data_IF_181036648214
#
_entry.id   IF_181036648214
#
_cell.length_a   1.000
_cell.length_b   1.000
_cell.length_c   1.000
_cell.angle_alpha   90.00
_cell.angle_beta   90.00
_cell.angle_gamma   90.00
#
_symmetry.space_group_name_H-M   'P 1'
#
loop_
_entity.id
_entity.type
_entity.pdbx_description
1 polymer ?
#
# COMPACT_ATOMS: atom_id res chain seq x y z
N UNK A 1 4.86 -20.35 -7.32
CA UNK A 1 3.96 -19.43 -7.32
C UNK A 1 4.15 -18.30 -7.44
N UNK A 2 2.89 -17.64 -7.83
CA UNK A 2 2.64 -16.26 -8.28
C UNK A 2 3.75 -14.68 -7.62
N UNK A 3 4.01 -15.55 -6.62
CA UNK A 3 4.85 -14.23 -6.16
C UNK A 3 6.20 -14.32 -6.20
N UNK A 4 6.58 -16.37 -6.89
CA UNK A 4 8.02 -16.09 -6.76
C UNK A 4 8.44 -16.06 -8.63
N UNK A 5 7.93 -14.85 -9.08
CA UNK A 5 8.15 -14.94 -10.79
C UNK A 5 7.08 -14.48 -11.18
N UNK A 6 6.36 -13.25 -10.77
CA UNK A 6 5.53 -12.84 -12.05
C UNK A 6 6.44 -12.01 -13.02
N UNK A 7 6.14 -12.12 -13.96
CA UNK A 7 7.21 -11.58 -15.20
C UNK A 7 5.80 -10.74 -16.00
N UNK A 8 6.15 -9.18 -15.75
CA UNK A 8 5.65 -8.13 -16.94
C UNK A 8 6.43 -8.37 -18.82
N UNK A 9 5.20 -8.27 -19.32
CA UNK A 9 5.36 -8.39 -20.67
C UNK A 9 4.47 -6.52 -21.13
N UNK A 10 5.46 -6.46 -22.32
CA UNK A 10 4.83 -5.31 -23.32
C UNK A 10 4.43 -5.89 -24.47
N UNK A 11 3.33 -5.89 -25.32
CA UNK A 11 3.13 -6.42 -26.30
C UNK A 11 2.31 -5.30 -27.33
N UNK A 12 2.66 -5.45 -28.97
CA UNK A 12 2.01 -4.46 -29.75
C UNK A 12 0.50 -5.19 -30.08
N UNK A 13 -0.55 -3.98 -29.76
CA UNK A 13 -1.81 -4.63 -29.84
C UNK A 13 -2.28 -3.69 -31.98
N UNK A 14 -2.82 -4.78 -32.86
CA UNK A 14 -2.97 -4.46 -33.87
C UNK A 14 -4.56 -4.26 -34.24
N UNK A 15 -5.05 -3.24 -33.90
CA UNK A 15 -6.48 -3.47 -34.19
C UNK A 15 -6.73 -3.35 -36.16
N UNK A 16 -7.59 -4.27 -36.63
CA UNK A 16 -7.66 -4.50 -37.92
C UNK A 16 -8.87 -3.20 -38.50
N UNK A 17 -8.80 -2.95 -39.35
CA UNK A 17 -9.44 -1.63 -40.33
C UNK A 17 -10.72 -1.89 -40.05
N UNK A 18 -10.98 -2.41 -39.29
CA UNK A 18 -13.08 -2.71 -39.36
C UNK A 18 -13.25 -2.66 -37.79
N UNK A 19 -12.01 -2.38 -36.88
CA UNK A 19 -12.48 -2.23 -34.99
C UNK A 19 -12.78 -4.02 -34.54
N UNK A 20 -13.13 -4.57 -35.06
CA UNK A 20 -13.71 -6.07 -35.30
C UNK A 20 -12.49 -7.44 -34.55
N UNK A 21 -11.25 -7.05 -34.76
CA UNK A 21 -10.33 -8.06 -34.34
C UNK A 21 -9.24 -7.12 -33.69
N UNK A 22 -9.03 -7.73 -32.65
CA UNK A 22 -7.52 -7.31 -31.86
C UNK A 22 -6.85 -8.54 -31.62
N UNK A 23 -5.98 -8.36 -32.48
CA UNK A 23 -4.65 -9.36 -32.57
C UNK A 23 -3.25 -8.43 -31.47
N UNK A 24 -2.72 -9.69 -31.08
CA UNK A 24 -1.63 -9.47 -29.71
C UNK A 24 -0.17 -10.16 -30.87
N UNK A 25 0.29 -8.72 -30.68
CA UNK A 25 2.02 -9.24 -31.60
C UNK A 25 3.02 -9.79 -30.72
N UNK A 26 3.86 -9.76 -30.78
CA UNK A 26 5.21 -10.71 -30.25
C UNK A 26 5.60 -9.86 -28.72
N UNK A 27 5.45 -10.46 -27.57
CA UNK A 27 5.59 -10.21 -26.59
C UNK A 27 6.86 -10.03 -25.82
N UNK A 28 7.29 -9.03 -25.60
CA UNK A 28 8.77 -8.62 -24.85
C UNK A 28 8.62 -8.45 -23.41
N UNK A 29 9.51 -10.00 -22.80
CA UNK A 29 9.59 -9.62 -21.52
C UNK A 29 10.58 -8.33 -20.44
N UNK A 30 9.75 -7.83 -19.78
CA UNK A 30 10.10 -6.44 -19.15
C UNK A 30 10.53 -6.59 -18.17
N UNK A 31 10.32 -7.02 -17.20
CA UNK A 31 10.69 -7.31 -15.62
C UNK A 31 10.21 -8.45 -14.94
N UNK A 32 10.71 -9.32 -14.18
CA UNK A 32 10.52 -10.77 -13.35
C UNK A 32 11.82 -11.66 -14.17
N UNK A 33 11.47 -12.65 -13.60
CA UNK A 33 12.12 -14.08 -13.89
C UNK A 33 11.77 -15.31 -12.86
N UNK A 34 11.44 -15.69 -13.90
CA UNK A 34 10.31 -16.87 -13.56
C UNK A 34 10.92 -17.83 -12.69
N UNK A 35 10.52 -17.78 -11.27
CA UNK A 35 10.24 -18.83 -10.03
C UNK A 35 11.69 -17.74 -9.23
N UNK A 36 12.38 -16.64 -9.54
CA UNK A 36 13.16 -15.82 -9.30
C UNK A 36 12.99 -14.40 -8.54
N UNK A 37 12.69 -13.81 -9.55
CA UNK A 37 12.49 -12.44 -9.28
C UNK A 37 10.72 -11.99 -10.31
N UNK A 38 10.33 -11.73 -8.94
CA UNK A 38 8.91 -10.78 -9.05
C UNK A 38 8.70 -9.67 -9.70
N UNK A 39 8.06 -9.42 -10.60
CA UNK A 39 7.80 -7.97 -11.24
C UNK A 39 6.66 -7.90 -11.88
N UNK A 40 5.84 -6.76 -10.69
CA UNK A 40 4.39 -6.40 -11.13
C UNK A 40 3.58 -5.33 -11.13
N UNK A 41 2.56 -5.25 -11.22
CA UNK A 41 1.96 -3.86 -11.53
C UNK A 41 2.17 -2.80 -12.15
N UNK A 42 2.47 -3.23 -13.30
CA UNK A 42 2.88 -1.97 -15.07
C UNK A 42 1.38 -1.49 -14.85
N UNK A 43 2.07 -0.25 -15.49
CA UNK A 43 1.22 0.62 -16.01
C UNK A 43 1.82 1.85 -16.64
N UNK A 44 1.29 2.42 -17.92
CA UNK A 44 2.05 3.56 -18.45
C UNK A 44 1.78 4.76 -17.75
N UNK A 45 2.85 5.47 -17.88
CA UNK A 45 3.29 6.86 -17.41
C UNK A 45 3.15 7.45 -18.58
N UNK A 46 3.62 7.39 -19.73
CA UNK A 46 3.15 7.71 -21.02
C UNK A 46 3.27 7.03 -22.03
N UNK A 47 3.23 7.53 -23.44
CA UNK A 47 2.87 6.56 -24.72
C UNK A 47 4.56 5.35 -24.62
N UNK A 48 5.34 6.27 -24.10
CA UNK A 48 6.68 5.23 -24.76
C UNK A 48 7.24 4.98 -23.17
N UNK A 49 6.83 4.98 -22.04
CA UNK A 49 7.23 4.55 -20.42
C UNK A 49 6.52 3.57 -19.80
N UNK A 50 6.46 2.35 -19.63
CA UNK A 50 5.81 1.10 -18.47
C UNK A 50 6.46 1.65 -17.22
N UNK A 51 5.96 2.19 -15.95
CA UNK A 51 6.59 1.69 -14.57
C UNK A 51 5.79 0.67 -14.49
N UNK A 52 6.67 -0.19 -13.37
CA UNK A 52 6.80 -1.57 -12.48
C UNK A 52 6.84 -1.70 -11.61
N UNK A 53 6.47 -2.33 -10.04
CA UNK A 53 7.44 -2.71 -9.25
C UNK A 53 8.56 -4.45 -9.43
N UNK A 54 9.38 -4.58 -8.75
CA UNK A 54 10.38 -5.55 -8.93
C UNK A 54 11.05 -6.13 -8.00
N UNK A 55 10.88 -7.11 -7.38
CA UNK A 55 11.78 -7.76 -6.08
C UNK A 55 13.11 -8.28 -6.20
N UNK A 56 13.78 -7.89 -6.93
CA UNK A 56 15.25 -8.34 -7.59
C UNK A 56 16.54 -7.78 -6.28
N UNK A 57 15.92 -7.23 -5.96
CA UNK A 57 16.66 -6.09 -4.23
C UNK A 57 16.25 -6.53 -3.38
N UNK A 58 15.18 -7.62 -2.96
CA UNK A 58 14.62 -8.08 -1.44
C UNK A 58 13.79 -7.58 -1.47
N UNK A 59 13.08 -6.23 -2.06
CA UNK A 59 11.91 -5.49 -1.90
C UNK A 59 11.25 -5.01 -3.14
N UNK A 60 10.21 -5.05 -3.23
CA UNK A 60 8.76 -4.56 -4.35
C UNK A 60 10.07 -2.48 -4.59
N UNK A 61 10.63 -2.81 -5.37
CA UNK A 61 10.93 -1.31 -5.61
C UNK A 61 10.78 -0.84 -7.36
N UNK A 62 10.48 0.37 -7.62
CA UNK A 62 10.11 0.94 -8.66
C UNK A 62 11.18 0.60 -10.10
N UNK A 63 10.71 -0.11 -10.94
CA UNK A 63 11.54 -0.05 -11.94
C UNK A 63 10.66 0.86 -13.36
N UNK A 64 11.24 1.34 -14.25
CA UNK A 64 10.91 1.71 -15.78
C UNK A 64 11.29 0.79 -16.70
N UNK A 65 10.30 0.53 -17.90
CA UNK A 65 10.88 0.05 -19.01
C UNK A 65 10.43 1.12 -20.59
N UNK A 66 11.63 1.52 -21.22
CA UNK A 66 11.70 2.61 -22.29
C UNK A 66 10.91 1.99 -23.31
N UNK A 67 9.84 1.39 -24.62
CA UNK A 67 9.95 1.35 -25.85
C UNK A 67 10.24 2.00 -26.49
N UNK A 68 10.43 2.84 -26.57
CA UNK A 68 12.44 3.67 -27.66
C UNK A 68 13.32 2.61 -27.38
N UNK A 69 13.99 2.86 -26.20
CA UNK A 69 15.29 2.06 -26.07
C UNK A 69 15.12 0.71 -25.21
N UNK A 70 13.82 0.30 -25.60
CA UNK A 70 13.95 -1.42 -25.79
C UNK A 70 14.43 -2.03 -24.06
N UNK A 71 14.95 -1.19 -23.31
CA UNK A 71 15.22 -1.54 -21.60
C UNK A 71 14.71 -0.93 -20.81
N UNK A 72 15.30 -1.96 -19.63
CA UNK A 72 14.08 -1.64 -18.30
C UNK A 72 15.65 -1.06 -17.22
N UNK A 73 15.14 0.01 -16.30
CA UNK A 73 16.16 0.15 -15.46
C UNK A 73 15.51 0.74 -14.27
N UNK A 74 16.27 0.27 -13.05
CA UNK A 74 15.33 0.91 -11.57
C UNK A 74 15.27 2.82 -11.77
N UNK A 75 14.60 2.90 -10.92
CA UNK A 75 14.31 4.37 -11.14
C UNK A 75 15.14 4.70 -9.72
N UNK A 76 15.06 4.08 -8.64
CA UNK A 76 15.62 4.64 -7.48
C UNK A 76 17.55 4.49 -7.52
N UNK A 77 18.14 5.88 -7.49
CA UNK A 77 19.97 5.08 -7.49
C UNK A 77 20.17 4.47 -6.59
N UNK A 78 19.24 4.12 -5.85
CA UNK A 78 19.91 2.63 -4.58
C UNK A 78 18.90 2.66 -3.92
N UNK A 79 18.29 0.82 -4.22
CA UNK A 79 17.43 0.60 -3.51
C UNK A 79 16.98 0.34 -2.42
N UNK A 80 15.80 0.52 -1.85
CA UNK A 80 15.37 1.04 -0.40
C UNK A 80 14.74 -0.70 0.13
N UNK A 81 14.48 -0.35 1.66
CA UNK A 81 14.35 -1.62 2.08
C UNK A 81 12.65 -0.95 2.34
N UNK A 82 11.73 -1.18 1.35
CA UNK A 82 10.31 -0.75 1.43
C UNK A 82 9.71 -1.40 0.00
N UNK A 83 8.67 -2.17 0.33
CA UNK A 83 7.69 -2.15 -0.33
C UNK A 83 6.72 -1.66 -1.28
N UNK A 84 6.89 -1.18 -2.56
CA UNK A 84 6.12 0.13 -3.35
C UNK A 84 4.67 -0.91 -3.92
N UNK A 85 4.78 -1.95 -3.73
CA UNK A 85 3.07 -2.86 -3.78
C UNK A 85 3.55 -3.95 -3.22
N UNK A 86 2.56 -4.69 -3.00
CA UNK A 86 2.46 -5.71 -2.04
C UNK A 86 2.00 -7.28 -3.45
N UNK A 87 2.31 -8.38 -2.92
CA UNK A 87 2.84 -9.13 -3.92
C UNK A 87 1.03 -9.35 -4.55
N UNK A 88 1.06 -9.97 -5.76
CA UNK A 88 0.19 -9.67 -6.57
C UNK A 88 -0.65 -10.73 -6.82
N UNK A 89 -1.48 -11.02 -5.49
CA UNK A 89 -2.49 -11.96 -5.09
C UNK A 89 -3.92 -11.71 -5.86
N UNK A 90 -4.09 -10.36 -6.13
CA UNK A 90 -5.50 -10.02 -6.64
C UNK A 90 -5.31 -9.34 -7.42
N UNK A 91 -6.08 -9.48 -8.63
CA UNK A 91 -6.18 -8.82 -9.80
C UNK A 91 -7.31 -7.64 -9.28
N UNK A 92 -6.23 -6.23 -10.34
CA UNK A 92 -7.13 -4.78 -10.55
C UNK A 92 -6.96 -4.13 -9.05
N UNK A 93 -5.97 -4.54 -8.44
CA UNK A 93 -5.28 -3.57 -7.09
C UNK A 93 -4.51 -2.93 -7.84
N UNK A 94 -4.24 -1.39 -7.23
CA UNK A 94 -2.92 -0.30 -7.54
C UNK A 94 -2.56 -0.19 -6.35
N UNK A 95 -1.70 0.29 -6.32
CA UNK A 95 -0.64 1.17 -5.27
C UNK A 95 0.15 2.19 -5.61
N UNK A 96 -0.53 2.69 -7.10
CA UNK A 96 0.52 3.44 -7.84
C UNK A 96 -0.70 4.53 -8.64
N UNK A 97 -0.09 6.12 -8.61
CA UNK A 97 -0.81 6.58 -10.02
C UNK A 97 -0.25 7.92 -10.32
N UNK A 98 0.20 8.39 -11.65
CA UNK A 98 0.71 9.29 -11.96
C UNK A 98 -0.10 10.71 -11.69
N UNK A 99 0.87 11.81 -11.27
CA UNK A 99 0.39 13.11 -11.12
C UNK A 99 0.30 14.10 -12.06
N UNK A 100 1.16 13.79 -12.89
CA UNK A 100 0.87 14.89 -14.21
C UNK A 100 0.75 14.02 -15.44
N UNK A 101 0.47 14.54 -16.41
CA UNK A 101 0.62 14.14 -18.26
C UNK A 101 1.82 14.17 -18.58
N UNK A 102 3.20 14.38 -18.06
CA UNK A 102 4.20 14.10 -18.64
C UNK A 102 4.75 12.66 -18.23
N UNK A 103 4.38 12.32 -17.15
CA UNK A 103 4.85 11.13 -16.09
C UNK A 103 5.84 11.65 -15.49
N UNK A 104 6.30 12.71 -15.25
CA UNK A 104 7.98 13.04 -14.15
C UNK A 104 7.07 12.21 -12.86
N UNK A 105 6.05 12.77 -12.26
CA UNK A 105 5.55 12.33 -10.91
C UNK A 105 4.35 11.08 -11.08
N UNK A 106 4.75 10.58 -9.45
CA UNK A 106 4.02 9.29 -9.50
C UNK A 106 4.10 9.19 -7.92
N UNK A 107 2.84 9.36 -7.51
CA UNK A 107 2.29 8.78 -6.18
C UNK A 107 2.57 6.97 -5.65
N UNK A 108 3.13 6.80 -4.60
CA UNK A 108 2.89 5.32 -4.42
C UNK A 108 2.42 5.19 -3.21
N UNK A 109 1.70 4.24 -2.77
CA UNK A 109 1.26 3.75 -1.56
C UNK A 109 2.46 2.68 -0.89
N UNK A 110 3.32 2.82 -0.73
CA UNK A 110 4.43 2.06 0.53
C UNK A 110 4.58 1.58 1.72
N UNK A 111 4.63 0.07 1.77
CA UNK A 111 4.64 -0.21 3.47
C UNK A 111 5.72 0.01 4.23
N UNK A 112 5.72 0.57 5.20
CA UNK A 112 6.14 1.18 6.26
C UNK A 112 6.10 0.45 7.51
N UNK A 113 6.77 -0.01 8.51
CA UNK A 113 6.36 -0.60 9.84
C UNK A 113 5.12 -1.34 9.96
N UNK A 114 4.73 -1.63 8.62
CA UNK A 114 3.18 -2.65 8.77
C UNK A 114 2.08 -1.61 8.26
N UNK A 115 2.39 -1.05 8.16
CA UNK A 115 1.29 0.49 7.88
C UNK A 115 1.84 0.95 6.32
N UNK A 116 0.47 1.72 5.38
CA UNK A 116 0.83 2.19 4.48
C UNK A 116 1.21 3.65 4.26
N UNK A 117 2.59 4.43 3.88
CA UNK A 117 2.72 5.99 3.66
C UNK A 117 3.03 5.78 2.25
N UNK A 118 2.25 6.97 2.28
CA UNK A 118 2.53 7.86 0.60
C UNK A 118 3.84 8.24 0.23
N UNK A 119 4.71 8.20 -1.01
CA UNK A 119 6.06 8.44 -1.56
C UNK A 119 4.98 9.03 -2.74
N UNK A 120 5.76 10.54 -2.92
CA UNK A 120 5.71 11.21 -4.78
C UNK A 120 7.34 10.70 -5.33
N UNK A 121 7.71 10.26 -5.93
CA UNK A 121 8.63 9.81 -6.59
C UNK A 121 8.79 10.38 -8.24
N UNK A 122 9.77 11.03 -8.17
CA UNK A 122 10.23 12.18 -9.21
C UNK A 122 11.09 11.00 -10.04
N UNK A 123 10.52 10.64 -11.43
CA UNK A 123 10.70 9.65 -12.12
C UNK A 123 12.46 9.31 -12.80
N UNK A 124 12.60 10.98 -13.19
CA UNK A 124 13.88 11.54 -14.33
C UNK A 124 15.43 11.51 -12.65
N UNK A 125 14.73 11.69 -11.67
CA UNK A 125 15.88 11.79 -10.30
C UNK A 125 15.93 10.35 -9.55
N UNK A 126 14.81 9.99 -9.71
CA UNK A 126 14.57 8.89 -8.43
C UNK A 126 14.47 9.19 -7.09
N UNK A 127 14.43 10.55 -6.99
CA UNK A 127 13.90 11.01 -5.62
C UNK A 127 12.34 10.54 -5.14
N UNK A 128 12.28 10.46 -3.92
CA UNK A 128 11.72 10.03 -2.91
C UNK A 128 10.84 11.04 -1.91
N UNK A 129 9.77 11.57 -2.10
CA UNK A 129 9.31 12.37 -0.80
C UNK A 129 8.29 11.28 -0.02
N UNK A 130 8.24 12.09 1.22
CA UNK A 130 7.31 11.75 1.98
C UNK A 130 6.11 12.60 2.25
N UNK A 131 4.85 11.96 1.68
CA UNK A 131 3.52 12.41 1.78
C UNK A 131 2.80 12.41 3.27
N UNK A 132 2.81 13.04 3.89
CA UNK A 132 2.18 13.07 5.39
C UNK A 132 0.67 12.53 5.00
N UNK A 133 0.55 11.53 6.03
CA UNK A 133 -0.61 10.91 6.00
C UNK A 133 -1.61 10.54 6.98
N UNK A 134 -3.07 10.75 7.64
CA UNK A 134 -3.50 9.99 8.58
C UNK A 134 -4.01 8.75 8.31
N UNK A 135 -4.09 7.83 6.74
CA UNK A 135 -4.55 6.47 6.62
C UNK A 135 -3.30 5.47 6.96
N UNK A 136 -3.60 4.44 7.54
CA UNK A 136 -2.41 3.04 7.52
C UNK A 136 -2.95 1.88 6.77
N UNK A 137 -4.04 2.18 6.16
CA UNK A 137 -4.26 1.57 4.94
C UNK A 137 -4.66 2.37 3.52
N UNK A 138 -3.67 1.84 2.47
CA UNK A 138 -4.20 2.86 1.37
C UNK A 138 -4.01 2.01 0.43
N UNK A 139 -5.24 1.71 -0.50
CA UNK A 139 -5.75 0.71 -1.41
C UNK A 139 -6.58 1.37 -2.48
N UNK A 140 -6.31 0.92 -4.08
CA UNK A 140 -7.14 1.19 -4.98
C UNK A 140 -6.70 2.53 -5.99
N UNK A 141 -5.20 3.15 -5.50
CA UNK A 141 -4.96 4.32 -5.77
C UNK A 141 -5.55 4.87 -7.01
N UNK A 142 -5.86 5.49 -8.08
CA UNK A 142 -6.38 6.36 -9.09
C UNK A 142 -5.97 7.69 -8.82
N UNK A 143 -5.65 8.51 -10.43
CA UNK A 143 -5.36 9.63 -9.89
C UNK A 143 -6.29 10.05 -11.37
N UNK A 144 -6.15 12.03 -11.58
CA UNK A 144 -6.71 12.46 -13.12
C UNK A 144 -5.17 13.20 -13.03
N UNK A 145 -4.55 12.84 -13.92
CA UNK A 145 -3.28 13.12 -14.67
C UNK A 145 -3.15 14.55 -15.11
N UNK A 146 -4.14 15.11 -15.44
CA UNK A 146 -4.00 16.03 -15.90
C UNK A 146 -4.69 17.28 -14.99
N UNK A 147 -5.29 16.99 -13.27
CA UNK A 147 -5.39 17.75 -12.56
C UNK A 147 -4.89 17.97 -11.21
N UNK A 148 -4.06 17.05 -11.47
CA UNK A 148 -2.90 16.17 -10.03
C UNK A 148 -3.80 15.22 -8.82
N UNK A 149 -5.03 15.17 -9.13
CA UNK A 149 -5.73 14.84 -8.03
C UNK A 149 -6.04 13.30 -7.96
N UNK A 150 -5.63 12.64 -6.79
CA UNK A 150 -5.96 10.80 -6.44
C UNK A 150 -6.89 11.13 -5.84
N UNK A 151 -7.34 9.54 -6.20
CA UNK A 151 -8.10 8.73 -4.82
C UNK A 151 -7.84 7.68 -4.77
N UNK A 152 -8.45 7.11 -3.81
CA UNK A 152 -8.15 5.93 -2.84
C UNK A 152 -9.16 5.49 -2.07
N UNK A 153 -8.79 4.32 -1.64
CA UNK A 153 -9.92 3.77 0.08
C UNK A 153 -8.30 3.91 1.28
N UNK A 154 -8.98 4.69 2.11
CA UNK A 154 -7.98 4.97 2.92
C UNK A 154 -8.39 4.37 4.33
N UNK A 155 -7.95 3.30 4.88
CA UNK A 155 -8.11 2.94 6.00
C UNK A 155 -6.99 3.60 7.62
N UNK A 156 -8.01 3.99 8.29
CA UNK A 156 -7.69 4.50 9.29
C UNK A 156 -7.82 3.84 11.01
N UNK A 157 -6.54 3.62 12.01
CA UNK A 157 -6.92 2.94 12.98
C UNK A 157 -7.98 3.27 14.34
N UNK A 158 -8.94 4.10 13.92
CA UNK A 158 -9.84 4.78 14.71
C UNK A 158 -10.92 4.96 13.78
N UNK A 159 -11.48 4.80 13.00
CA UNK A 159 -12.08 5.78 11.82
C UNK A 159 -12.50 4.56 10.86
N UNK A 160 -14.18 4.31 10.54
CA UNK A 160 -14.16 3.67 9.33
C UNK A 160 -13.38 4.09 8.21
N UNK A 161 -13.24 2.67 7.79
CA UNK A 161 -12.92 3.32 6.16
C UNK A 161 -13.69 4.40 4.96
N UNK A 162 -12.95 4.53 4.39
CA UNK A 162 -13.57 5.98 3.55
C UNK A 162 -12.46 6.10 2.17
N UNK A 163 -13.45 6.88 1.04
CA UNK A 163 -13.17 6.96 0.26
C UNK A 163 -12.20 8.29 -0.32
N UNK A 164 -11.37 8.50 -0.38
CA UNK A 164 -10.62 9.73 -0.16
C UNK A 164 -10.24 10.18 -1.25
N UNK A 165 -10.56 11.78 -1.60
CA UNK A 165 -9.38 12.63 -2.26
C UNK A 165 -8.30 13.35 -2.15
N UNK A 166 -7.64 12.91 -2.63
CA UNK A 166 -6.34 13.80 -2.38
C UNK A 166 -5.36 14.74 -3.55
N UNK A 167 -5.32 15.71 -3.24
CA UNK A 167 -4.54 17.07 -3.92
C UNK A 167 -3.40 17.37 -3.01
N UNK A 168 -2.13 17.51 -4.34
CA UNK A 168 -0.93 17.70 -3.75
C UNK A 168 -0.49 19.15 -3.97
N UNK A 169 -0.32 20.05 -3.80
CA UNK A 169 0.38 21.53 -3.96
C UNK A 169 1.60 21.36 -5.00
N UNK A 170 1.29 21.78 -6.21
CA UNK A 170 2.89 21.58 -6.99
C UNK A 170 3.29 22.72 -6.59
N UNK A 171 3.25 23.85 -5.76
CA UNK A 171 3.92 25.03 -5.54
C UNK A 171 4.35 25.41 -4.28
N UNK A 172 4.28 24.61 -3.48
CA UNK A 172 5.06 24.69 -2.07
C UNK A 172 5.08 23.33 -1.49
N UNK A 173 6.43 22.68 -1.19
CA UNK A 173 7.20 21.51 -0.53
C UNK A 173 6.42 21.61 0.67
N UNK A 174 6.32 22.84 1.50
CA UNK A 174 5.60 23.14 2.64
C UNK A 174 4.25 23.50 2.94
N UNK A 175 3.15 23.21 1.96
CA UNK A 175 1.92 22.78 2.22
C UNK A 175 1.24 21.53 2.45
N UNK A 176 0.58 21.48 3.50
CA UNK A 176 0.24 20.15 4.07
C UNK A 176 -0.85 19.71 2.64
N UNK A 177 -1.23 18.35 2.30
CA UNK A 177 -1.32 17.62 1.63
C UNK A 177 -3.18 17.70 1.76
N UNK A 178 -4.35 18.30 0.98
CA UNK A 178 -5.02 18.42 1.11
C UNK A 178 -6.23 17.24 0.91
N UNK A 179 -6.55 16.05 1.99
CA UNK A 179 -7.64 14.92 2.41
C UNK A 179 -8.81 16.03 2.48
N UNK A 180 -10.05 15.00 1.38
CA UNK A 180 -11.35 15.36 1.45
C UNK A 180 -11.93 13.89 1.25
N UNK A 181 -12.36 13.30 2.43
CA UNK A 181 -13.64 12.48 2.74
C UNK A 181 -14.66 12.49 1.40
N UNK A 182 -14.62 11.71 0.28
CA UNK A 182 -15.57 11.65 -0.78
C UNK A 182 -16.85 11.14 0.26
N UNK A 183 -16.91 9.35 0.27
CA UNK A 183 -17.57 8.84 1.20
C UNK A 183 -17.42 7.71 2.42
N UNK A 184 -17.47 7.65 3.74
CA UNK A 184 -17.05 7.09 4.55
C UNK A 184 -18.20 5.77 4.79
N UNK A 185 -17.38 4.47 5.53
CA UNK A 185 -18.49 3.49 5.41
C UNK A 185 -18.83 3.71 6.61
N UNK A 186 -18.80 4.72 7.63
CA UNK A 186 -19.23 4.83 8.95
C UNK A 186 -20.98 4.46 8.82
N UNK A 187 -21.56 3.97 10.27
CA UNK A 187 -23.03 3.65 9.88
C UNK A 187 -23.15 4.44 11.47
N UNK A 188 -24.27 4.52 11.66
CA UNK A 188 -25.46 4.82 13.04
C UNK A 188 -24.59 3.74 14.11
N UNK A 189 -24.61 2.42 13.50
CA UNK A 189 -23.73 1.70 14.60
C UNK A 189 -22.62 2.24 14.99
N UNK A 190 -21.87 2.76 13.96
CA UNK A 190 -20.14 2.62 14.45
C UNK A 190 -20.51 4.29 14.60
N UNK A 191 -20.92 5.14 14.50
CA UNK A 191 -20.98 6.42 15.37
C UNK A 191 -21.81 6.28 16.57
N UNK A 192 -21.59 5.89 16.81
CA UNK A 192 -22.43 5.22 18.59
C UNK A 192 -21.75 4.23 19.52
N UNK A 193 -20.73 3.93 18.88
CA UNK A 193 -19.38 3.74 19.78
C UNK A 193 -18.96 4.60 20.95
N UNK A 194 -18.94 4.26 21.91
CA UNK A 194 -18.64 5.16 23.16
C UNK A 194 -16.96 5.91 22.65
N UNK A 195 -16.88 6.89 23.25
CA UNK A 195 -15.42 7.74 22.84
C UNK A 195 -14.47 6.83 23.62
N UNK A 196 -13.19 6.88 23.41
CA UNK A 196 -12.37 6.01 23.99
C UNK A 196 -12.11 4.54 24.31
N UNK A 197 -12.91 3.94 23.61
CA UNK A 197 -13.10 2.44 23.71
C UNK A 197 -12.41 1.97 22.27
N UNK A 198 -12.11 2.53 21.67
CA UNK A 198 -11.01 2.20 20.51
C UNK A 198 -9.25 2.21 20.70
N UNK A 199 -9.28 1.04 20.91
CA UNK A 199 -7.87 0.15 21.20
C UNK A 199 -7.12 0.66 19.58
N UNK A 200 -5.93 1.06 19.57
CA UNK A 200 -5.24 1.60 18.81
C UNK A 200 -3.73 0.59 18.90
N UNK A 201 -4.01 0.01 17.56
CA UNK A 201 -2.61 -1.23 17.24
C UNK A 201 -1.13 -0.08 17.83
N UNK A 202 -0.44 -0.70 18.20
CA UNK A 202 0.80 -0.39 19.10
C UNK A 202 1.90 -1.46 18.03
N UNK A 203 2.83 -0.76 17.37
CA UNK A 203 3.63 -1.64 16.39
C UNK A 203 4.75 -1.95 17.51
N UNK A 204 4.93 -3.14 17.80
CA UNK A 204 5.90 -3.80 18.79
C UNK A 204 6.82 -4.99 18.06
N UNK A 205 7.87 -5.45 18.63
CA UNK A 205 8.95 -6.08 17.89
C UNK A 205 9.50 -6.87 18.91
N UNK A 206 9.16 -8.09 19.25
CA UNK A 206 9.22 -9.20 20.21
C UNK A 206 10.13 -9.96 19.19
N UNK A 207 11.49 -10.52 20.61
CA UNK A 207 12.36 -11.78 19.91
C UNK A 207 12.09 -13.21 20.56
N UNK A 208 11.94 -13.82 19.59
CA UNK A 208 11.57 -15.26 20.23
C UNK A 208 13.07 -16.33 20.30
N UNK A 209 13.06 -16.85 21.09
CA UNK A 209 13.83 -17.87 21.73
C UNK A 209 13.69 -18.97 20.40
N UNK A 210 15.06 -19.85 20.47
CA UNK A 210 16.04 -19.74 20.96
C UNK A 210 17.16 -18.33 20.11
N UNK A 211 17.06 -17.96 18.88
CA UNK A 211 17.76 -17.14 18.37
C UNK A 211 17.90 -15.66 18.66
N UNK A 212 16.70 -15.03 19.57
CA UNK A 212 16.14 -13.95 19.32
C UNK A 212 15.93 -13.31 18.18
N UNK A 213 15.73 -14.43 17.00
CA UNK A 213 14.49 -13.51 16.15
C UNK A 213 13.60 -12.48 16.22
N UNK A 214 13.55 -11.72 15.25
CA UNK A 214 12.40 -10.27 15.41
C UNK A 214 11.22 -10.77 14.88
N UNK A 215 10.13 -10.71 15.49
CA UNK A 215 8.69 -11.12 15.08
C UNK A 215 8.14 -9.55 14.97
N UNK A 216 7.88 -9.19 14.63
CA UNK A 216 7.06 -7.53 14.06
C UNK A 216 5.75 -8.02 14.86
N UNK A 217 4.79 -7.26 15.63
CA UNK A 217 3.25 -7.70 15.92
C UNK A 217 2.60 -6.56 16.24
N UNK A 218 1.34 -6.10 15.86
CA UNK A 218 0.14 -5.21 16.29
C UNK A 218 -0.40 -5.62 17.65
N UNK A 219 0.24 -4.75 18.42
CA UNK A 219 -0.18 -5.26 19.63
C UNK A 219 -1.61 -4.37 19.98
N UNK A 220 -2.85 -4.92 20.30
CA UNK A 220 -3.76 -3.93 20.81
C UNK A 220 -4.27 -4.31 22.42
N UNK A 221 -3.69 -2.98 23.20
CA UNK A 221 -3.90 -2.49 24.75
C UNK A 221 -5.79 -3.15 24.75
N UNK A 222 -6.33 -3.28 25.96
CA UNK A 222 -7.36 -3.44 26.74
C UNK A 222 -7.92 -2.02 26.40
N UNK A 223 -8.95 -1.32 26.10
CA UNK A 223 -9.28 0.09 26.13
C UNK A 223 -11.02 0.37 26.74
N UNK A 224 -10.98 0.48 27.55
CA UNK A 224 -12.24 1.04 27.87
C UNK A 224 -12.30 1.95 28.96
N UNK A 225 -13.13 3.04 28.89
CA UNK A 225 -12.71 4.86 30.30
C UNK A 225 -13.63 3.87 31.01
N UNK A 226 -14.28 3.02 31.34
CA UNK A 226 -15.39 2.68 32.65
C UNK A 226 -14.82 1.92 33.34
N UNK A 227 -13.50 1.56 32.91
CA UNK A 227 -12.39 0.24 33.45
C UNK A 227 -11.33 0.79 33.46
N UNK A 228 -10.29 0.79 35.18
CA UNK A 228 -9.26 0.70 35.44
C UNK A 228 -7.89 -0.41 35.05
N UNK A 229 -8.56 -1.37 34.66
CA UNK A 229 -8.06 -2.79 34.60
C UNK A 229 -8.45 -3.53 35.45
N UNK A 230 -7.72 -4.82 35.17
CA UNK A 230 -7.81 -6.20 36.39
C UNK A 230 -7.07 -6.04 37.63
N UNK A 231 -7.18 -7.01 38.23
CA UNK A 231 -6.40 -6.71 39.89
C UNK A 231 -4.83 -6.59 39.71
N UNK A 232 -4.51 -6.24 40.88
CA UNK A 232 -2.74 -5.76 40.78
C UNK A 232 -2.23 -6.83 40.75
N UNK A 233 -1.07 -6.96 39.10
CA UNK A 233 -0.16 -7.55 38.68
C UNK A 233 -0.79 -9.47 37.90
N UNK A 234 -2.45 -8.82 37.51
CA UNK A 234 -2.89 -9.62 36.57
C UNK A 234 -2.62 -9.03 35.24
N UNK A 235 -2.07 -10.12 34.38
CA UNK A 235 -2.18 -9.60 33.03
C UNK A 235 -3.60 -9.80 32.52
N UNK A 236 -3.56 -8.98 31.34
CA UNK A 236 -5.60 -9.48 30.55
C UNK A 236 -5.25 -10.17 29.62
N UNK A 237 -6.01 -11.50 29.42
CA UNK A 237 -6.23 -12.52 28.67
C UNK A 237 -5.88 -11.92 26.99
N UNK A 238 -5.06 -12.66 26.25
CA UNK A 238 -4.83 -12.23 25.05
C UNK A 238 -5.59 -12.99 24.04
N UNK A 239 -5.83 -12.33 22.89
CA UNK A 239 -6.37 -13.18 21.50
C UNK A 239 -5.08 -12.73 20.77
N UNK A 240 -4.13 -14.16 20.42
CA UNK A 240 -4.03 -13.98 18.81
C UNK A 240 -4.69 -14.55 17.29
N UNK A 241 -4.16 -13.24 17.03
CA UNK A 241 -4.40 -13.52 15.23
C UNK A 241 -3.19 -13.53 14.76
N UNK A 242 -2.96 -14.79 13.57
CA UNK A 242 -2.32 -15.06 12.91
C UNK A 242 -2.39 -14.82 11.44
N UNK A 243 -2.13 -14.16 10.62
CA UNK A 243 -2.42 -14.08 9.09
C UNK A 243 -2.01 -14.88 8.51
N UNK A 244 -2.78 -15.43 7.05
CA UNK A 244 -2.79 -16.52 6.45
C UNK A 244 -1.60 -16.01 5.41
N UNK A 245 -0.80 -16.81 4.38
CA UNK A 245 0.17 -16.47 4.02
C UNK A 245 0.87 -17.74 3.04
N UNK A 246 1.95 -17.31 2.25
CA UNK A 246 3.19 -16.70 2.79
C UNK A 246 3.39 -15.42 3.12
N UNK A 247 3.03 -14.75 2.24
CA UNK A 247 2.88 -13.04 1.52
C UNK A 247 1.98 -12.28 2.16
N UNK A 248 1.57 -11.96 3.51
CA UNK A 248 0.50 -11.11 3.80
C UNK A 248 1.11 -10.59 4.91
N UNK A 249 0.53 -9.89 5.57
CA UNK A 249 0.57 -8.87 6.69
C UNK A 249 -0.51 -8.44 7.55
N UNK A 250 -0.57 -8.28 9.39
CA UNK A 250 -1.66 -7.67 9.77
C UNK A 250 -2.04 -6.05 9.56
N UNK A 251 -2.67 -6.00 8.75
CA UNK A 251 -3.05 -4.34 9.04
C UNK A 251 -3.41 -3.58 10.36
N UNK A 252 -3.50 -2.43 10.17
CA UNK A 252 -3.64 -1.18 11.66
C UNK A 252 -4.88 -0.84 11.65
N UNK A 253 -5.90 -1.38 10.38
CA UNK A 253 -7.34 -0.43 10.32
C UNK A 253 -7.91 -0.87 11.16
N UNK A 254 -8.94 -0.05 11.65
CA UNK A 254 -9.72 -0.27 12.77
C UNK A 254 -10.96 -1.71 12.36
N UNK A 255 -10.64 -2.33 13.49
CA UNK A 255 -11.71 -3.80 13.16
C UNK A 255 -12.41 -4.21 14.11
N UNK A 256 -13.73 -3.84 14.44
CA UNK A 256 -14.92 -4.10 14.99
C UNK A 256 -14.87 -5.53 15.93
N UNK A 257 -14.24 -6.55 15.30
CA UNK A 257 -13.71 -7.65 15.86
C UNK A 257 -12.90 -7.78 16.99
N UNK A 258 -11.82 -6.77 16.60
CA UNK A 258 -10.66 -6.31 17.59
C UNK A 258 -11.37 -5.62 18.93
N UNK A 259 -11.69 -4.53 18.56
CA UNK A 259 -13.05 -3.45 19.34
C UNK A 259 -13.27 -4.36 20.10
N UNK A 260 -14.38 -5.62 19.60
CA UNK A 260 -15.38 -6.00 20.84
C UNK A 260 -14.35 -6.55 22.05
N UNK A 261 -13.46 -7.41 21.65
CA UNK A 261 -12.21 -7.83 22.70
C UNK A 261 -11.32 -6.88 23.87
N UNK A 262 -11.09 -5.61 23.04
CA UNK A 262 -10.49 -4.49 23.49
C UNK A 262 -10.87 -4.28 24.46
N UNK A 263 -12.39 -4.17 24.00
CA UNK A 263 -13.50 -3.17 24.75
C UNK A 263 -14.10 -3.99 26.32
N UNK A 264 -13.52 -4.62 26.23
CA UNK A 264 -14.07 -5.91 27.71
C UNK A 264 -12.66 -6.49 28.49
N UNK A 265 -11.73 -5.74 28.41
CA UNK A 265 -10.31 -6.01 29.43
C UNK A 265 -9.16 -6.96 28.25
N UNK A 266 -9.52 -7.44 27.44
CA UNK A 266 -9.10 -8.51 26.57
C UNK A 266 -7.49 -8.02 25.63
N UNK A 267 -6.36 -8.23 25.79
CA UNK A 267 -5.28 -8.13 24.87
C UNK A 267 -6.06 -8.16 23.12
N UNK A 268 -5.71 -7.76 22.03
CA UNK A 268 -5.25 -8.13 21.00
C UNK A 268 -3.87 -8.69 20.53
#
# INVERSE_FOLDING_TARGET
>A
MPWQGAEVYVAKVVVNSGGKKVEIGEKTLVGGVKGQVSAAYPFWISNETVLFTSDVSGYQNPWSYSTLIGKSVPILPTPVEKDFSLPGWLLGESYSAGLDEKGEEVLYSVIRDGRAVLYVLDVKSGAISEVGSPYVEISSVCSIPKTGEVFFIGGQSSEPSEIVSLTLSPATPSSSPAYKTLKSMSSPITSSFPPGTVSVAQSITIKVPPNDDPVHVNFYPPTNPEYGGGVDGEKPPCVFGVHGGPTSMSNQVLSWSKQYFTSRGWAW
#
